data_IF_836570013851
#
_entry.id   IF_836570013851
#
_cell.length_a   1.000
_cell.length_b   1.000
_cell.length_c   1.000
_cell.angle_alpha   90.00
_cell.angle_beta   90.00
_cell.angle_gamma   90.00
#
_symmetry.space_group_name_H-M   'P 1'
#
loop_
_entity.id
_entity.type
_entity.pdbx_description
1 polymer ?
#
# COMPACT_ATOMS: atom_id res chain seq x y z
N UNK A 1 -27.80 7.41 17.80
CA UNK A 1 -28.47 7.50 16.54
C UNK A 1 -27.55 7.79 15.57
N UNK A 2 -26.22 8.49 15.83
CA UNK A 2 -25.18 8.79 14.62
C UNK A 2 -23.84 7.50 14.84
N UNK A 3 -23.85 6.49 15.94
CA UNK A 3 -23.04 5.68 16.07
C UNK A 3 -23.32 4.05 15.03
N UNK A 4 -24.67 4.25 15.25
CA UNK A 4 -25.72 3.16 14.27
C UNK A 4 -25.72 3.22 12.70
N UNK A 5 -25.71 4.55 12.35
CA UNK A 5 -25.34 5.25 10.95
C UNK A 5 -24.14 4.97 11.00
N UNK A 6 -23.28 5.10 11.21
CA UNK A 6 -21.46 4.42 11.30
C UNK A 6 -21.49 3.67 10.93
N UNK A 7 -21.70 2.34 11.81
CA UNK A 7 -21.86 1.13 12.22
C UNK A 7 -22.27 0.44 10.57
N UNK A 8 -23.30 0.89 10.02
CA UNK A 8 -24.05 0.35 9.01
C UNK A 8 -23.85 0.70 7.71
N UNK A 9 -23.39 1.83 7.85
CA UNK A 9 -22.16 2.57 6.63
C UNK A 9 -20.65 1.89 6.34
N UNK A 10 -20.13 1.38 7.68
CA UNK A 10 -18.60 0.91 7.49
C UNK A 10 -19.35 -0.84 7.22
N UNK A 11 -20.01 -1.68 7.66
CA UNK A 11 -20.52 -2.80 7.12
C UNK A 11 -21.06 -2.47 5.61
N UNK A 12 -21.60 -1.99 5.20
CA UNK A 12 -21.97 -1.73 3.79
C UNK A 12 -20.99 -1.67 2.86
N UNK A 13 -19.90 -0.53 3.31
CA UNK A 13 -18.97 -0.06 2.55
C UNK A 13 -17.82 -1.59 2.50
N UNK A 14 -17.55 -2.77 3.93
CA UNK A 14 -16.78 -3.58 3.73
C UNK A 14 -17.69 -4.52 3.07
N UNK A 15 -19.11 -4.88 2.67
CA UNK A 15 -19.66 -6.09 1.80
C UNK A 15 -19.62 -5.72 0.74
N UNK A 16 -19.37 -4.33 0.27
CA UNK A 16 -19.45 -3.70 -1.12
C UNK A 16 -17.75 -4.27 -1.42
N UNK A 17 -16.90 -4.09 -1.04
CA UNK A 17 -15.55 -4.01 -1.21
C UNK A 17 -14.63 -5.33 -1.74
N UNK A 18 -15.53 -6.48 -0.54
CA UNK A 18 -15.65 -7.98 -1.06
C UNK A 18 -16.17 -8.15 -2.49
N UNK A 19 -17.42 -8.15 -2.65
CA UNK A 19 -17.52 -7.93 -3.82
C UNK A 19 -17.01 -8.04 -5.06
N UNK A 20 -16.56 -6.27 -5.01
CA UNK A 20 -15.61 -5.94 -6.17
C UNK A 20 -14.33 -6.75 -5.87
N UNK A 21 -13.74 -7.12 -5.45
CA UNK A 21 -12.69 -7.88 -4.64
C UNK A 21 -12.73 -9.14 -5.51
N UNK A 22 -14.21 -10.14 -5.14
CA UNK A 22 -14.51 -11.03 -5.70
C UNK A 22 -15.17 -11.42 -7.29
N UNK A 23 -15.93 -10.48 -7.48
CA UNK A 23 -16.24 -10.40 -9.00
C UNK A 23 -15.59 -10.14 -10.09
N UNK A 24 -15.26 -11.04 -11.25
CA UNK A 24 -14.05 -11.03 -12.16
C UNK A 24 -14.77 -10.55 -13.37
N UNK A 25 -14.68 -9.63 -14.16
CA UNK A 25 -14.76 -9.41 -15.62
C UNK A 25 -14.99 -10.69 -16.54
N UNK A 26 -16.24 -10.92 -16.45
CA UNK A 26 -16.21 -12.29 -17.60
C UNK A 26 -15.46 -12.33 -18.19
N UNK A 27 -14.72 -13.04 -18.80
CA UNK A 27 -14.15 -13.67 -20.42
C UNK A 27 -14.75 -13.59 -21.64
N UNK A 28 -14.22 -12.50 -22.27
CA UNK A 28 -14.90 -12.18 -23.95
C UNK A 28 -13.56 -11.74 -24.57
N UNK A 29 -13.77 -12.45 -25.77
CA UNK A 29 -12.98 -11.86 -27.07
C UNK A 29 -13.05 -10.69 -27.44
N UNK A 30 -12.11 -9.82 -27.22
CA UNK A 30 -12.08 -8.24 -27.83
C UNK A 30 -11.63 -8.49 -29.13
N UNK A 31 -12.34 -7.64 -30.14
CA UNK A 31 -12.34 -7.14 -31.55
C UNK A 31 -10.63 -6.42 -31.46
N UNK A 32 -10.00 -7.32 -32.66
CA UNK A 32 -8.59 -6.74 -32.32
C UNK A 32 -8.25 -5.34 -32.82
N UNK A 33 -9.51 -4.47 -33.26
CA UNK A 33 -9.24 -2.76 -33.02
C UNK A 33 -10.10 -2.37 -31.35
N UNK A 34 -10.26 -3.17 -30.60
CA UNK A 34 -10.93 -2.71 -29.75
C UNK A 34 -9.89 -1.94 -28.55
N UNK A 35 -10.06 0.16 -28.37
CA UNK A 35 -9.69 0.79 -27.30
C UNK A 35 -9.20 0.27 -26.60
N UNK A 36 -7.84 0.81 -26.05
CA UNK A 36 -7.09 0.40 -24.93
C UNK A 36 -7.77 0.77 -23.79
N UNK A 37 -9.35 1.42 -23.45
CA UNK A 37 -9.91 1.52 -22.64
C UNK A 37 -11.08 -0.02 -22.52
N UNK A 38 -10.75 -1.23 -22.97
CA UNK A 38 -11.12 -2.27 -23.00
C UNK A 38 -11.28 -2.48 -21.59
N UNK A 39 -12.18 -3.24 -20.85
CA UNK A 39 -11.85 -3.81 -19.65
C UNK A 39 -11.04 -4.92 -19.46
N UNK A 40 -10.46 -5.14 -18.35
CA UNK A 40 -9.38 -6.33 -18.63
C UNK A 40 -10.15 -7.48 -18.34
N UNK A 41 -10.77 -8.70 -19.26
CA UNK A 41 -11.25 -10.35 -18.77
C UNK A 41 -10.36 -10.71 -18.20
N UNK A 42 -11.48 -11.50 -16.68
CA UNK A 42 -10.63 -12.48 -15.73
C UNK A 42 -9.82 -11.30 -14.87
N UNK A 43 -10.05 -10.64 -14.74
CA UNK A 43 -9.52 -9.27 -13.50
C UNK A 43 -10.68 -8.90 -12.60
N UNK A 44 -10.26 -8.82 -11.60
CA UNK A 44 -11.52 -8.45 -10.61
C UNK A 44 -12.41 -6.81 -10.84
N UNK A 45 -13.26 -6.25 -10.56
CA UNK A 45 -13.66 -4.99 -11.05
C UNK A 45 -13.05 -4.33 -9.61
N UNK A 46 -12.25 -4.83 -8.53
CA UNK A 46 -11.64 -3.73 -7.76
C UNK A 46 -10.33 -3.71 -8.71
N UNK A 47 -9.90 -4.73 -8.92
CA UNK A 47 -8.61 -4.55 -10.09
C UNK A 47 -8.54 -3.46 -11.59
N UNK A 48 -9.86 -3.49 -12.02
CA UNK A 48 -10.76 -2.05 -12.86
C UNK A 48 -10.36 -1.24 -12.54
N UNK A 49 -10.88 -0.63 -10.81
CA UNK A 49 -11.30 0.65 -10.22
C UNK A 49 -9.60 1.05 -10.27
N UNK A 50 -8.96 0.22 -9.99
CA UNK A 50 -6.88 0.79 -9.84
C UNK A 50 -7.07 1.34 -11.23
N UNK A 51 -7.10 1.74 -11.93
CA UNK A 51 -6.87 2.35 -13.55
C UNK A 51 -7.04 3.59 -13.31
N UNK A 52 -6.38 4.45 -12.83
CA UNK A 52 -6.82 5.97 -12.95
C UNK A 52 -8.25 6.84 -13.51
N UNK A 53 -8.00 5.71 -15.10
CA UNK A 53 -9.28 6.51 -15.89
C UNK A 53 -10.56 5.72 -15.79
N UNK A 54 -10.76 4.77 -14.84
CA UNK A 54 -11.56 4.49 -14.55
C UNK A 54 -12.53 4.48 -13.30
N UNK A 55 -13.56 5.04 -13.32
CA UNK A 55 -13.89 5.33 -11.69
C UNK A 55 -15.70 3.90 -11.92
N UNK A 56 -16.70 4.19 -10.80
CA UNK A 56 -17.79 2.96 -10.52
C UNK A 56 -18.28 3.37 -11.80
N UNK A 57 -18.84 4.62 -11.72
CA UNK A 57 -19.69 4.96 -12.72
C UNK A 57 -19.09 4.55 -14.70
N UNK A 58 -17.83 5.06 -15.23
CA UNK A 58 -17.45 4.71 -16.13
C UNK A 58 -17.21 3.27 -16.04
N UNK A 59 -16.96 2.87 -15.25
CA UNK A 59 -17.01 1.08 -15.00
C UNK A 59 -18.43 0.02 -15.26
N UNK A 60 -19.34 0.78 -14.57
CA UNK A 60 -20.98 0.45 -14.26
C UNK A 60 -21.48 0.88 -16.37
N UNK A 61 -21.02 2.13 -16.98
CA UNK A 61 -21.24 2.38 -18.07
C UNK A 61 -20.74 1.12 -19.15
N UNK A 62 -19.71 0.98 -18.74
CA UNK A 62 -18.46 -0.06 -19.85
C UNK A 62 -19.33 -1.72 -19.87
N UNK A 63 -19.69 -2.24 -18.54
CA UNK A 63 -20.36 -2.61 -18.63
C UNK A 63 -21.61 -3.04 -19.02
N UNK A 64 -22.32 -2.27 -18.92
CA UNK A 64 -23.98 -2.07 -19.35
C UNK A 64 -23.94 -1.78 -21.09
N UNK A 65 -23.21 -1.23 -21.54
CA UNK A 65 -22.94 -1.23 -23.00
C UNK A 65 -22.21 -1.89 -23.61
N UNK A 66 -21.43 -2.97 -22.92
CA UNK A 66 -20.99 -4.08 -24.05
C UNK A 66 -21.76 -4.81 -24.16
N UNK A 67 -21.43 -5.45 -25.37
CA UNK A 67 -22.01 -6.35 -26.65
C UNK A 67 -22.13 -7.26 -26.80
N UNK A 68 -21.53 -7.79 -25.21
CA UNK A 68 -21.52 -9.32 -24.56
C UNK A 68 -22.78 -9.14 -23.71
N UNK A 69 -23.80 -10.11 -23.60
CA UNK A 69 -24.74 -10.57 -22.36
C UNK A 69 -23.66 -11.04 -21.23
N UNK A 70 -23.10 -11.67 -21.08
CA UNK A 70 -22.41 -12.16 -19.37
C UNK A 70 -21.43 -10.68 -19.00
N UNK A 71 -21.30 -9.88 -20.04
CA UNK A 71 -21.17 -8.14 -19.55
C UNK A 71 -21.99 -7.03 -19.24
N UNK A 72 -23.04 -7.26 -19.73
CA UNK A 72 -24.18 -6.77 -19.43
C UNK A 72 -24.99 -6.99 -17.93
N UNK A 73 -24.76 -8.56 -17.86
CA UNK A 73 -24.92 -8.56 -16.81
C UNK A 73 -24.44 -9.12 -15.51
N UNK A 74 -23.12 -8.47 -15.79
CA UNK A 74 -22.15 -8.22 -14.55
C UNK A 74 -22.55 -6.66 -14.08
N UNK A 75 -23.01 -6.36 -15.53
CA UNK A 75 -23.20 -4.79 -15.29
C UNK A 75 -24.28 -3.87 -14.24
N UNK A 76 -25.46 -5.04 -14.28
CA UNK A 76 -26.82 -4.74 -13.63
C UNK A 76 -26.42 -5.53 -12.51
N UNK A 77 -25.72 -6.85 -11.84
CA UNK A 77 -25.05 -6.96 -10.76
C UNK A 77 -24.08 -5.82 -9.64
N UNK A 78 -23.32 -5.03 -10.78
CA UNK A 78 -23.24 -4.13 -9.69
C UNK A 78 -23.96 -2.59 -9.77
N UNK A 79 -24.88 -2.65 -10.54
CA UNK A 79 -26.27 -1.70 -10.01
C UNK A 79 -26.46 -2.02 -9.13
N UNK A 80 -26.78 -3.18 -8.87
CA UNK A 80 -27.89 -3.62 -7.97
C UNK A 80 -27.02 -3.89 -6.28
N UNK A 81 -25.49 -4.05 -6.18
CA UNK A 81 -24.30 -3.97 -5.56
C UNK A 81 -24.25 -2.41 -5.01
N UNK A 82 -24.34 -1.32 -5.71
CA UNK A 82 -24.10 0.47 -5.48
C UNK A 82 -25.44 0.44 -4.89
N UNK A 83 -26.63 -0.05 -5.27
CA UNK A 83 -27.86 0.73 -4.51
C UNK A 83 -27.72 -0.21 -3.01
N UNK A 84 -27.29 -1.50 -3.18
CA UNK A 84 -27.50 -1.69 -1.77
C UNK A 84 -26.13 -0.76 -0.43
N UNK A 85 -25.52 -0.85 -1.35
CA UNK A 85 -24.30 -0.11 -0.48
C UNK A 85 -24.28 1.00 -0.16
N UNK A 86 -25.40 1.89 -0.74
CA UNK A 86 -25.68 3.20 -0.82
C UNK A 86 -24.58 4.57 -1.68
N UNK A 87 -24.63 5.75 -1.84
CA UNK A 87 -23.77 6.50 -2.53
C UNK A 87 -22.46 6.46 -1.77
N UNK A 88 -22.53 6.84 -0.50
CA UNK A 88 -21.67 7.15 0.74
C UNK A 88 -20.56 6.32 0.64
N UNK A 89 -21.18 4.70 0.82
CA UNK A 89 -20.50 3.21 0.71
C UNK A 89 -19.26 3.29 -0.99
N UNK A 90 -19.75 3.34 -1.74
CA UNK A 90 -19.64 3.55 -3.04
C UNK A 90 -18.28 3.92 -3.17
N UNK A 91 -18.08 5.42 -3.13
CA UNK A 91 -17.29 6.79 -2.82
C UNK A 91 -16.39 6.22 -1.91
N UNK A 92 -16.46 6.04 -0.69
CA UNK A 92 -15.56 5.65 -0.15
C UNK A 92 -14.70 4.41 -0.07
N UNK A 93 -15.53 3.71 -0.64
CA UNK A 93 -14.89 1.77 -1.53
C UNK A 93 -13.79 2.09 -2.85
N UNK A 94 -14.20 3.36 -3.47
CA UNK A 94 -13.37 3.26 -4.55
C UNK A 94 -12.52 4.66 -4.40
N UNK A 95 -12.39 5.31 -3.54
CA UNK A 95 -11.73 6.33 -3.02
C UNK A 95 -10.35 5.02 -2.21
N UNK A 96 -10.34 4.16 -1.26
CA UNK A 96 -9.42 3.19 -1.10
C UNK A 96 -9.36 2.13 -1.79
N UNK A 97 -9.89 1.96 -2.91
CA UNK A 97 -9.08 0.94 -4.50
C UNK A 97 -8.65 1.38 -4.49
N UNK A 98 -8.66 3.07 -4.92
CA UNK A 98 -7.14 3.80 -6.03
C UNK A 98 -5.97 4.52 -5.45
N UNK A 99 -6.59 4.39 -3.89
CA UNK A 99 -5.00 4.94 -3.08
C UNK A 99 -4.48 3.57 -2.28
N UNK A 100 -4.69 2.26 -2.54
CA UNK A 100 -4.64 0.92 -2.02
C UNK A 100 -2.73 0.74 -1.94
N UNK A 101 -2.53 1.00 -3.29
CA UNK A 101 -1.09 1.31 -3.77
C UNK A 101 0.01 2.27 -2.52
N UNK A 102 -0.98 3.68 -2.50
CA UNK A 102 -0.02 4.49 -2.25
C UNK A 102 0.41 4.14 -0.27
N UNK A 103 -1.35 4.04 0.18
CA UNK A 103 -1.09 3.49 1.73
C UNK A 103 -0.44 2.60 1.91
N UNK A 104 -0.53 1.50 0.85
CA UNK A 104 1.11 0.23 1.44
C UNK A 104 1.82 1.13 1.38
N UNK A 105 2.59 1.57 0.41
CA UNK A 105 3.92 2.17 0.89
C UNK A 105 4.15 2.83 1.61
N UNK A 106 3.18 3.62 2.31
CA UNK A 106 3.49 4.82 3.12
C UNK A 106 2.95 4.28 4.99
N UNK A 107 2.53 2.68 4.68
CA UNK A 107 2.63 1.86 5.98
C UNK A 107 4.54 1.45 6.11
N UNK A 108 4.72 0.74 4.79
CA UNK A 108 6.02 0.32 4.62
C UNK A 108 6.91 1.37 5.19
N UNK A 109 7.10 2.59 4.93
CA UNK A 109 7.51 3.62 4.98
C UNK A 109 7.60 3.53 6.48
N UNK A 110 6.58 4.33 7.28
CA UNK A 110 6.32 4.14 8.51
C UNK A 110 7.06 3.02 9.46
N UNK A 111 6.75 1.43 8.89
CA UNK A 111 7.18 0.34 9.40
C UNK A 111 8.68 0.55 9.58
N UNK A 112 9.33 0.89 8.14
CA UNK A 112 11.03 0.97 8.07
C UNK A 112 11.44 2.31 9.08
N UNK A 113 11.06 3.42 8.82
CA UNK A 113 10.93 4.27 9.84
C UNK A 113 11.29 3.97 11.46
N UNK A 114 10.25 3.47 11.93
CA UNK A 114 10.25 2.86 13.25
C UNK A 114 10.94 1.75 13.75
N UNK A 115 11.08 0.89 12.63
CA UNK A 115 12.65 -0.07 12.73
C UNK A 115 13.90 0.46 12.92
N UNK A 116 14.25 1.60 11.99
CA UNK A 116 15.53 2.09 12.21
C UNK A 116 15.22 3.25 13.84
N UNK A 117 13.88 3.45 14.32
CA UNK A 117 14.39 4.51 15.76
C UNK A 117 14.59 2.85 16.61
N UNK A 118 14.12 1.71 16.40
CA UNK A 118 14.10 0.71 17.38
C UNK A 118 15.27 0.18 17.23
N UNK A 119 16.33 0.57 16.65
CA UNK A 119 17.35 -0.09 15.99
C UNK A 119 18.43 0.73 17.00
N UNK A 120 18.80 0.04 17.80
CA UNK A 120 20.06 0.34 18.94
C UNK A 120 21.47 0.42 18.17
N UNK A 121 22.37 1.92 18.06
CA UNK A 121 23.71 1.85 18.17
C UNK A 121 24.61 1.70 19.23
N UNK A 122 24.94 0.85 19.05
CA UNK A 122 26.48 0.77 20.57
C UNK A 122 26.52 1.98 20.71
N UNK A 123 26.92 2.77 21.81
CA UNK A 123 27.70 4.02 22.44
C UNK A 123 28.95 3.72 22.05
N UNK A 124 29.72 2.55 21.88
CA UNK A 124 31.28 2.24 21.56
C UNK A 124 31.41 1.91 20.01
N UNK A 125 30.45 2.27 19.30
CA UNK A 125 30.88 2.08 17.87
C UNK A 125 31.69 2.99 17.38
N UNK A 126 32.67 2.00 16.72
CA UNK A 126 34.23 2.49 15.96
C UNK A 126 33.55 3.13 14.59
N UNK A 127 32.89 4.02 14.32
CA UNK A 127 32.95 4.39 12.72
C UNK A 127 33.39 4.53 12.13
N UNK A 128 34.84 4.52 12.38
CA UNK A 128 35.82 4.47 11.01
C UNK A 128 35.98 2.93 10.59
N UNK A 129 35.54 2.16 11.27
CA UNK A 129 35.51 0.82 10.95
C UNK A 129 34.33 0.35 9.77
N UNK A 130 33.22 1.35 9.57
CA UNK A 130 32.08 1.17 8.90
C UNK A 130 32.53 1.21 7.57
N UNK A 131 32.65 0.30 6.85
CA UNK A 131 32.87 0.44 5.50
C UNK A 131 31.69 0.99 4.71
N UNK A 132 32.49 2.03 3.43
CA UNK A 132 31.39 2.88 2.71
C UNK A 132 31.09 3.91 3.60
N UNK A 133 31.46 3.99 4.74
CA UNK A 133 31.20 5.45 5.27
C UNK A 133 32.18 6.73 4.61
N UNK A 134 31.76 7.79 4.29
CA UNK A 134 32.67 9.17 3.73
C UNK A 134 33.12 9.42 5.28
N UNK A 135 34.71 10.27 5.14
CA UNK A 135 35.26 11.24 6.64
C UNK A 135 34.05 11.85 7.35
N UNK A 136 33.80 12.69 6.49
CA UNK A 136 32.53 13.36 6.31
C UNK A 136 31.67 12.98 7.55
N UNK A 137 30.82 12.25 7.00
CA UNK A 137 29.88 11.07 8.07
C UNK A 137 30.53 10.72 9.37
N UNK A 138 31.41 10.15 9.14
CA UNK A 138 32.49 9.78 10.25
C UNK A 138 32.48 10.80 11.44
N UNK A 139 32.77 11.86 10.71
CA UNK A 139 33.18 12.72 11.70
C UNK A 139 32.19 13.08 12.73
N UNK A 140 30.80 13.33 11.78
CA UNK A 140 29.56 13.61 12.55
C UNK A 140 28.82 12.78 12.90
N UNK A 141 28.84 11.66 12.75
CA UNK A 141 28.56 10.50 13.75
C UNK A 141 29.53 10.50 14.76
N UNK A 142 30.96 10.99 14.80
CA UNK A 142 31.37 10.91 16.03
C UNK A 142 31.24 11.45 17.08
N UNK A 143 31.25 13.39 16.73
CA UNK A 143 30.59 14.28 17.16
C UNK A 143 29.42 13.69 18.13
N UNK A 144 28.11 13.66 17.25
CA UNK A 144 26.81 13.46 17.49
C UNK A 144 26.36 12.23 18.45
N UNK A 145 27.40 11.03 18.15
CA UNK A 145 27.03 9.97 18.94
C UNK A 145 25.48 9.10 19.44
N UNK A 146 24.68 9.54 18.05
CA UNK A 146 23.24 8.91 18.02
C UNK A 146 23.09 7.48 18.75
N UNK A 147 22.24 7.24 19.15
CA UNK A 147 21.79 6.26 20.04
C UNK A 147 20.86 4.96 19.06
N UNK A 148 20.40 5.52 18.06
CA UNK A 148 19.68 5.04 17.30
C UNK A 148 20.03 5.10 15.74
N UNK A 149 19.51 3.94 14.82
CA UNK A 149 19.83 4.25 13.54
C UNK A 149 18.96 5.27 12.55
N UNK A 150 17.36 5.52 13.27
CA UNK A 150 17.14 6.31 12.96
C UNK A 150 17.35 8.21 13.61
N UNK A 151 17.52 7.98 14.60
CA UNK A 151 18.26 9.73 15.02
C UNK A 151 20.28 9.50 13.90
N UNK A 152 20.78 8.61 13.46
CA UNK A 152 21.57 8.58 12.70
C UNK A 152 21.27 9.50 11.58
N UNK A 153 20.33 8.57 11.34
CA UNK A 153 19.95 9.14 9.43
C UNK A 153 19.27 10.57 9.43
N UNK A 154 19.05 11.08 10.99
CA UNK A 154 17.94 13.02 10.78
C UNK A 154 19.24 13.76 11.17
N UNK A 155 20.93 13.16 10.75
CA UNK A 155 22.28 14.22 11.27
C UNK A 155 22.37 14.73 9.79
N UNK A 156 22.22 16.11 9.22
CA UNK A 156 22.45 16.62 8.45
C UNK A 156 24.08 16.16 7.80
N UNK A 157 23.60 15.82 6.66
CA UNK A 157 24.77 15.57 5.51
C UNK A 157 25.34 13.63 5.69
N UNK A 158 24.22 12.78 6.87
CA UNK A 158 24.11 11.61 7.00
C UNK A 158 23.28 11.37 5.51
N UNK A 159 23.38 10.99 5.00
CA UNK A 159 22.42 9.85 3.52
C UNK A 159 22.07 8.61 3.74
N UNK A 160 20.96 8.40 3.29
CA UNK A 160 20.40 7.14 3.68
C UNK A 160 21.83 5.46 3.08
N UNK A 161 22.30 6.21 1.91
CA UNK A 161 23.33 4.88 2.03
C UNK A 161 24.34 4.81 2.92
N UNK A 162 24.66 5.81 3.83
CA UNK A 162 25.43 5.91 5.18
C UNK A 162 24.68 4.50 6.06
N UNK A 163 23.55 5.27 6.18
CA UNK A 163 22.55 4.56 7.48
C UNK A 163 22.49 2.90 6.87
N UNK A 164 22.15 2.82 5.95
CA UNK A 164 22.37 1.42 4.84
C UNK A 164 23.95 0.64 5.30
N UNK A 165 24.79 0.95 5.40
CA UNK A 165 26.61 1.03 5.58
C UNK A 165 26.40 0.74 7.08
N UNK A 166 25.82 1.53 8.45
CA UNK A 166 25.89 1.26 9.45
C UNK A 166 25.13 0.39 10.00
N UNK A 167 23.97 -0.44 8.94
CA UNK A 167 22.83 -1.22 9.36
C UNK A 167 23.86 -2.39 8.83
N UNK A 168 24.34 -2.55 7.45
CA UNK A 168 24.92 -4.31 7.23
C UNK A 168 26.32 -4.11 8.39
N UNK A 169 26.74 -2.96 8.74
CA UNK A 169 28.20 -3.28 10.13
C UNK A 169 27.25 -3.63 11.13
N UNK A 170 26.46 -3.23 11.76
CA UNK A 170 25.45 -3.83 13.22
C UNK A 170 25.17 -5.39 13.21
N UNK A 171 24.42 -5.50 11.49
CA UNK A 171 24.27 -7.02 11.05
C UNK A 171 25.69 -8.11 11.18
N UNK A 172 27.18 -7.75 10.62
CA UNK A 172 28.13 -8.03 10.68
C UNK A 172 28.16 -8.89 12.01
N UNK A 173 28.13 -7.57 13.15
CA UNK A 173 28.47 -7.53 14.23
C UNK A 173 27.25 -8.61 15.10
N UNK A 174 26.97 -8.99 14.36
CA UNK A 174 25.39 -9.95 15.09
C UNK A 174 24.62 -9.15 15.60
N UNK A 175 24.81 -7.80 16.16
CA UNK A 175 23.47 -7.21 16.63
C UNK A 175 22.41 -6.34 16.33
N UNK A 176 22.25 -6.69 14.68
CA UNK A 176 21.19 -7.01 14.35
C UNK A 176 20.75 -8.46 13.82
N UNK A 177 19.46 -8.83 14.68
CA UNK A 177 18.55 -10.03 14.13
C UNK A 177 17.92 -9.90 13.31
N UNK A 178 18.30 -10.94 12.48
CA UNK A 178 17.72 -10.83 11.06
C UNK A 178 16.62 -11.42 10.82
N UNK A 179 15.54 -10.20 10.40
CA UNK A 179 14.40 -10.07 10.65
C UNK A 179 13.99 -10.98 9.49
N UNK A 180 12.96 -12.46 9.61
CA UNK A 180 12.41 -13.04 8.98
C UNK A 180 11.02 -12.04 8.93
N UNK A 181 10.45 -11.69 7.30
CA UNK A 181 9.71 -11.12 6.46
C UNK A 181 8.49 -11.45 8.00
N UNK A 182 8.23 -9.98 8.32
CA UNK A 182 7.16 -9.52 9.53
C UNK A 182 6.16 -9.15 8.28
N UNK A 183 5.67 -10.29 7.53
CA UNK A 183 4.20 -10.22 6.97
C UNK A 183 2.71 -10.45 8.08
N UNK A 184 2.95 -10.16 9.04
CA UNK A 184 2.04 -10.75 9.86
C UNK A 184 1.37 -9.81 10.88
N UNK A 185 1.99 -8.56 11.25
CA UNK A 185 1.63 -7.62 12.43
C UNK A 185 0.59 -6.42 12.25
N UNK A 186 -0.19 -6.76 11.44
CA UNK A 186 -0.86 -5.10 11.22
C UNK A 186 -2.28 -5.69 11.07
N UNK A 187 -2.41 -6.97 11.96
CA UNK A 187 -4.03 -7.58 12.08
C UNK A 187 -4.52 -7.17 13.31
N UNK A 188 -3.85 -6.31 14.27
CA UNK A 188 -4.47 -6.12 15.21
C UNK A 188 -3.80 -3.88 15.84
N UNK A 189 -4.82 -3.54 15.13
CA UNK A 189 -4.88 -2.03 15.71
C UNK A 189 -6.40 -1.89 15.91
N UNK A 190 -6.98 -1.26 16.69
CA UNK A 190 -8.38 -1.22 17.49
C UNK A 190 -8.78 0.12 16.58
#
# INVERSE_FOLDING_TARGET
EQWRMFCIKTESAAQFRDYLGKKRIPGHKLPDDAPEACLPAGKTLAEALKRPDVDLDALQSMLAEAPHEALTEAGAELATARAQAGAGACESVQIEIKYEGYLVRQRELIARSARLEATALPPQLDYAKVAGLSHEVVEKLNRVRPCSLGQAGRISGVTPAAVACLEVHLHKLGLLRPHKHASAAVASLP
#
